data_IF_813524938110
#
_entry.id   IF_813524938110
#
_cell.length_a   1.000
_cell.length_b   1.000
_cell.length_c   1.000
_cell.angle_alpha   90.00
_cell.angle_beta   90.00
_cell.angle_gamma   90.00
#
_symmetry.space_group_name_H-M   'P 1'
#
loop_
_entity.id
_entity.type
_entity.pdbx_description
1 polymer ?
#
# COMPACT_ATOMS: atom_id res chain seq x y z
N UNK A 1 34.09 -3.40 -1.17
CA UNK A 1 32.79 -3.60 -1.25
C UNK A 1 32.37 -3.82 0.10
N UNK A 2 32.73 -4.12 1.29
CA UNK A 2 31.87 -4.66 2.35
C UNK A 2 31.14 -3.55 3.04
N UNK A 3 31.36 -2.31 2.83
CA UNK A 3 30.72 -1.35 3.39
C UNK A 3 29.10 -0.89 2.95
N UNK A 4 29.15 -0.88 1.26
CA UNK A 4 27.61 -1.15 0.90
C UNK A 4 26.48 -1.89 1.57
N UNK A 5 27.02 -3.29 1.87
CA UNK A 5 26.37 -4.44 2.66
C UNK A 5 25.59 -3.87 3.93
N UNK A 6 26.64 -3.02 4.44
CA UNK A 6 25.92 -2.81 5.81
C UNK A 6 25.03 -1.75 5.96
N UNK A 7 25.01 -0.39 5.30
CA UNK A 7 24.45 0.27 4.71
C UNK A 7 23.33 0.32 4.28
N UNK A 8 23.37 -0.81 3.21
CA UNK A 8 21.97 -1.46 2.81
C UNK A 8 20.85 -1.99 3.40
N UNK A 9 21.88 -2.89 4.82
CA UNK A 9 20.57 -3.35 6.06
C UNK A 9 20.46 -2.79 6.72
N UNK A 10 21.00 -1.38 7.34
CA UNK A 10 20.56 -0.72 8.44
C UNK A 10 19.52 0.36 7.19
N UNK A 11 19.19 0.79 6.31
CA UNK A 11 18.41 1.00 5.38
C UNK A 11 17.20 0.60 5.25
N UNK A 12 17.49 -0.91 4.42
CA UNK A 12 16.31 -1.33 5.01
C UNK A 12 15.24 -1.89 6.16
N UNK A 13 16.42 -1.42 7.43
CA UNK A 13 15.84 -2.13 9.08
C UNK A 13 15.14 -0.76 9.37
N UNK A 14 15.81 0.48 8.78
CA UNK A 14 15.18 1.42 9.27
C UNK A 14 13.67 2.19 8.02
N UNK A 15 13.64 1.14 7.31
CA UNK A 15 12.28 1.68 6.44
C UNK A 15 11.40 0.58 6.80
N UNK A 16 11.62 -0.94 7.20
CA UNK A 16 10.53 -1.47 7.81
C UNK A 16 10.39 -0.98 9.21
N UNK A 17 11.19 -0.50 10.49
CA UNK A 17 10.22 0.26 11.21
C UNK A 17 9.31 1.41 11.62
N UNK A 18 10.05 2.22 9.83
CA UNK A 18 9.22 3.17 9.80
C UNK A 18 8.10 3.07 8.85
N UNK A 19 7.99 1.92 8.40
CA UNK A 19 6.50 1.21 7.87
C UNK A 19 5.76 0.95 8.50
N UNK A 20 6.41 -0.05 9.55
CA UNK A 20 5.57 -0.78 10.86
C UNK A 20 5.03 0.64 11.86
N UNK A 21 5.99 1.63 11.93
CA UNK A 21 5.64 2.76 13.14
C UNK A 21 4.47 3.55 12.18
N UNK A 22 4.39 3.81 11.25
CA UNK A 22 3.64 4.64 10.46
C UNK A 22 2.14 3.55 10.22
N UNK A 23 2.24 2.17 9.62
CA UNK A 23 0.94 1.31 9.55
C UNK A 23 0.65 1.21 11.21
N UNK A 24 1.15 1.21 12.37
CA UNK A 24 0.70 1.10 13.94
C UNK A 24 0.49 2.78 14.02
N UNK A 25 1.17 4.22 13.23
CA UNK A 25 -0.08 5.22 14.07
C UNK A 25 -1.22 5.18 13.01
N UNK A 26 -1.12 4.95 11.51
CA UNK A 26 -2.53 4.78 11.43
C UNK A 26 -3.77 4.26 11.79
N UNK A 27 -2.93 3.00 12.37
CA UNK A 27 -4.06 2.15 13.18
C UNK A 27 -4.74 2.82 14.30
N UNK A 28 -3.57 3.64 15.47
CA UNK A 28 -4.07 4.02 16.78
C UNK A 28 -5.00 5.65 16.49
N UNK A 29 -4.82 6.04 15.51
CA UNK A 29 -5.31 7.45 15.03
C UNK A 29 -5.61 7.51 13.83
N UNK A 30 -7.28 8.01 13.26
CA UNK A 30 -7.72 7.74 12.86
C UNK A 30 -7.25 9.22 11.04
N UNK A 31 -6.74 8.88 10.09
CA UNK A 31 -5.76 8.68 9.34
C UNK A 31 -6.16 10.45 8.84
N UNK A 32 -5.57 12.05 8.16
CA UNK A 32 -5.81 12.83 7.96
C UNK A 32 -6.51 12.54 6.93
N UNK A 33 -5.99 11.72 5.75
CA UNK A 33 -6.50 11.41 4.21
C UNK A 33 -7.84 10.92 4.69
N UNK A 34 -8.29 9.92 5.95
CA UNK A 34 -9.51 9.39 5.99
C UNK A 34 -10.23 10.17 6.43
N UNK A 35 -10.17 11.48 7.53
CA UNK A 35 -10.69 12.69 7.52
C UNK A 35 -11.14 13.65 6.59
N UNK A 36 -10.10 13.85 5.85
CA UNK A 36 -10.49 14.50 4.54
C UNK A 36 -11.55 14.07 3.67
N UNK A 37 -11.87 12.54 3.77
CA UNK A 37 -12.80 11.84 2.52
C UNK A 37 -14.25 12.33 3.71
N UNK A 38 -14.20 12.10 4.58
CA UNK A 38 -14.86 12.35 5.60
C UNK A 38 -15.81 13.59 5.44
N UNK A 39 -15.30 14.20 5.57
CA UNK A 39 -15.27 15.89 5.55
C UNK A 39 -15.75 16.30 4.14
N UNK A 40 -15.17 15.72 3.42
CA UNK A 40 -15.58 16.16 1.73
C UNK A 40 -17.24 15.83 1.57
N UNK A 41 -17.07 14.29 1.92
CA UNK A 41 -18.40 13.02 1.59
C UNK A 41 -19.63 14.36 2.35
N UNK A 42 -19.46 14.98 3.89
CA UNK A 42 -20.24 15.09 4.66
C UNK A 42 -20.74 16.42 3.90
N UNK A 43 -19.49 17.49 3.21
CA UNK A 43 -19.72 18.57 2.59
C UNK A 43 -21.07 18.55 1.34
N UNK A 44 -21.10 17.26 0.32
CA UNK A 44 -21.82 17.00 -0.46
C UNK A 44 -22.82 16.18 0.18
N UNK A 45 -23.66 16.21 1.49
CA UNK A 45 -24.75 15.81 2.01
C UNK A 45 -25.02 14.53 2.61
N UNK A 46 -23.69 13.76 2.11
CA UNK A 46 -23.36 12.10 2.57
C UNK A 46 -23.30 12.23 4.09
N UNK A 47 -23.52 10.92 4.54
CA UNK A 47 -22.58 10.35 5.80
C UNK A 47 -21.34 10.30 6.24
N UNK A 48 -20.59 10.51 7.11
CA UNK A 48 -18.89 10.24 7.26
C UNK A 48 -19.25 8.77 7.04
N UNK A 49 -20.20 7.77 7.32
CA UNK A 49 -19.64 6.80 7.22
C UNK A 49 -19.43 6.23 5.84
N UNK A 50 -20.41 6.57 4.82
CA UNK A 50 -20.27 7.09 3.07
C UNK A 50 -18.74 7.41 2.80
N UNK A 51 -18.42 7.98 3.25
CA UNK A 51 -16.56 8.45 3.23
C UNK A 51 -15.70 7.77 3.82
N UNK A 52 -15.79 7.21 4.64
CA UNK A 52 -14.82 5.79 5.39
C UNK A 52 -15.06 5.00 4.45
N UNK A 53 -16.03 4.05 3.78
CA UNK A 53 -16.49 3.71 2.96
C UNK A 53 -15.52 3.34 1.55
N UNK A 54 -15.94 4.82 1.17
CA UNK A 54 -15.56 4.89 0.13
C UNK A 54 -13.45 5.03 0.05
N UNK A 55 -13.09 5.69 1.34
CA UNK A 55 -12.08 5.92 1.40
C UNK A 55 -11.58 4.09 1.47
N UNK A 56 -12.00 3.51 2.42
CA UNK A 56 -11.50 1.79 2.57
C UNK A 56 -11.33 0.97 0.93
N UNK A 57 -12.98 1.52 0.27
CA UNK A 57 -12.48 1.08 -1.31
C UNK A 57 -11.34 1.17 -1.90
N UNK A 58 -11.51 2.79 -2.33
CA UNK A 58 -10.14 3.23 -2.69
C UNK A 58 -8.90 3.16 -2.43
N UNK A 59 -8.23 3.01 -1.43
CA UNK A 59 -7.09 2.23 -0.26
C UNK A 59 -6.87 0.33 -1.11
N UNK A 60 -8.10 -0.26 -1.06
CA UNK A 60 -7.86 -1.67 -1.10
C UNK A 60 -7.85 -1.91 -2.94
N UNK A 61 -8.17 -1.06 -3.57
CA UNK A 61 -8.33 -0.71 -5.13
C UNK A 61 -7.14 -0.57 -5.62
N UNK A 62 -6.29 0.73 -4.89
CA UNK A 62 -4.99 1.04 -5.33
C UNK A 62 -3.65 0.10 -4.37
N UNK A 63 -4.15 -0.64 -3.87
CA UNK A 63 -3.37 -1.82 -3.37
C UNK A 63 -3.23 -2.70 -4.34
N UNK A 64 -4.55 -3.50 -4.66
CA UNK A 64 -4.80 -4.68 -5.59
C UNK A 64 -4.19 -3.96 -7.05
N UNK A 65 -4.50 -2.45 -7.62
CA UNK A 65 -3.47 -2.64 -8.84
C UNK A 65 -2.17 -2.24 -9.00
N UNK A 66 -1.28 -1.95 -7.18
CA UNK A 66 -0.17 -2.33 -7.40
C UNK A 66 0.57 -3.31 -7.47
N UNK A 67 -0.09 -4.59 -6.84
CA UNK A 67 0.17 -5.80 -6.69
C UNK A 67 0.20 -6.30 -8.68
N UNK A 68 -1.23 -5.76 -8.94
CA UNK A 68 -1.18 -6.68 -9.87
C UNK A 68 -0.82 -6.03 -11.48
N UNK A 69 -0.11 -4.22 -11.26
CA UNK A 69 0.17 -3.66 -11.93
C UNK A 69 1.71 -4.43 -12.78
N UNK A 70 1.98 -4.29 -14.12
CA UNK A 70 2.51 -4.36 -14.72
C UNK A 70 3.98 -3.45 -14.65
N UNK A 71 5.11 -4.31 -14.35
CA UNK A 71 6.34 -3.73 -13.87
C UNK A 71 7.54 -4.33 -15.20
N UNK A 72 8.42 -3.49 -15.04
CA UNK A 72 9.79 -3.91 -15.76
C UNK A 72 10.42 -5.10 -15.11
N UNK A 73 10.80 -6.14 -15.62
CA UNK A 73 11.67 -7.22 -15.14
C UNK A 73 12.64 -7.05 -14.19
N UNK A 74 13.17 -6.69 -13.34
CA UNK A 74 15.12 -6.21 -12.89
C UNK A 74 15.99 -6.57 -13.96
N UNK A 75 16.18 -7.87 -14.85
CA UNK A 75 16.69 -8.20 -15.96
C UNK A 75 16.27 -8.09 -17.04
N UNK A 76 15.20 -7.39 -17.24
CA UNK A 76 14.57 -6.99 -18.95
C UNK A 76 16.14 -5.66 -19.27
N UNK A 77 16.34 -6.43 -20.25
CA UNK A 77 17.11 -5.36 -21.05
C UNK A 77 16.87 -4.63 -22.37
N UNK A 78 17.11 -3.77 -22.95
CA UNK A 78 16.40 -2.92 -24.42
C UNK A 78 17.60 -3.07 -25.14
N UNK A 79 16.78 -3.74 -26.44
CA UNK A 79 18.13 -3.33 -27.74
C UNK A 79 17.25 -2.25 -28.36
N UNK A 80 15.95 -1.90 -28.72
CA UNK A 80 15.45 -0.47 -29.04
C UNK A 80 14.09 -0.28 -28.04
N UNK A 81 13.17 -0.69 -28.12
CA UNK A 81 12.04 -0.78 -27.05
C UNK A 81 11.52 -2.06 -26.09
N UNK A 82 10.85 -1.84 -25.04
CA UNK A 82 10.55 -3.13 -23.88
C UNK A 82 9.48 -3.67 -24.84
N UNK A 83 9.43 -4.92 -24.56
CA UNK A 83 8.18 -6.51 -25.54
C UNK A 83 7.56 -6.93 -24.12
N UNK A 84 6.00 -6.79 -24.23
CA UNK A 84 5.00 -7.59 -22.79
C UNK A 84 5.82 -8.57 -22.60
N UNK A 85 6.81 -9.16 -22.82
CA UNK A 85 8.19 -10.46 -22.45
C UNK A 85 8.60 -9.81 -21.38
N UNK A 86 9.12 -8.85 -21.64
CA UNK A 86 10.16 -7.74 -20.33
C UNK A 86 9.16 -7.52 -19.31
N UNK A 87 7.89 -7.34 -19.05
CA UNK A 87 7.18 -7.14 -17.96
C UNK A 87 6.29 -8.56 -17.03
N UNK A 88 6.20 -8.29 -16.20
CA UNK A 88 6.04 -8.93 -14.36
C UNK A 88 5.06 -8.24 -13.96
N UNK A 89 4.20 -9.16 -13.22
CA UNK A 89 3.30 -8.76 -12.51
C UNK A 89 4.01 -8.46 -11.32
N UNK A 90 3.67 -6.96 -10.71
CA UNK A 90 4.29 -6.35 -9.70
C UNK A 90 4.71 -7.34 -8.19
N UNK A 91 3.67 -7.99 -7.86
CA UNK A 91 3.71 -8.73 -6.78
C UNK A 91 4.81 -10.17 -6.82
N UNK A 92 4.96 -10.31 -8.28
CA UNK A 92 6.21 -11.51 -8.63
C UNK A 92 7.38 -11.05 -8.53
N UNK A 93 7.69 -9.48 -7.95
CA UNK A 93 9.40 -8.82 -8.19
C UNK A 93 9.11 -8.69 -6.60
N UNK A 94 7.82 -8.52 -5.77
CA UNK A 94 8.34 -8.59 -4.52
C UNK A 94 8.35 -9.79 -3.61
N UNK A 95 9.40 -9.24 -2.34
CA UNK A 95 9.78 -10.74 -1.78
C UNK A 95 8.15 -11.08 -1.10
N UNK A 96 8.65 -12.42 -0.49
CA UNK A 96 7.42 -12.89 -0.04
C UNK A 96 6.76 -12.23 1.22
N UNK A 97 7.75 -11.58 2.38
CA UNK A 97 7.74 -10.87 3.57
C UNK A 97 6.98 -9.45 3.23
N UNK A 98 7.61 -8.82 1.96
CA UNK A 98 6.84 -7.69 1.71
C UNK A 98 5.34 -7.60 1.02
N UNK A 99 5.13 -8.72 0.65
CA UNK A 99 3.83 -9.51 -0.23
C UNK A 99 2.65 -9.41 0.93
N UNK A 100 3.70 -10.48 2.00
CA UNK A 100 2.85 -10.78 3.12
C UNK A 100 2.54 -9.55 4.24
N UNK A 101 3.33 -8.90 3.98
CA UNK A 101 3.12 -7.50 4.83
C UNK A 101 2.24 -6.76 4.24
N UNK A 102 1.90 -6.41 2.81
CA UNK A 102 1.00 -5.69 2.41
C UNK A 102 -0.48 -6.80 2.36
N UNK A 103 -0.41 -7.78 2.33
CA UNK A 103 -2.04 -8.38 2.17
C UNK A 103 -2.45 -8.47 3.94
N UNK A 104 -1.34 -8.21 4.90
CA UNK A 104 -1.81 -7.99 5.96
C UNK A 104 -2.19 -6.75 6.64
N UNK A 105 -1.49 -5.35 5.67
CA UNK A 105 -2.17 -4.34 5.91
C UNK A 105 -3.21 -4.17 5.61
N UNK A 106 -3.40 -4.65 4.08
CA UNK A 106 -4.69 -4.44 3.32
C UNK A 106 -5.94 -4.98 3.87
N UNK A 107 -5.93 -6.20 4.89
CA UNK A 107 -6.68 -6.81 5.57
C UNK A 107 -7.23 -6.38 6.73
N UNK A 108 -6.29 -5.60 7.41
CA UNK A 108 -6.44 -4.29 9.00
C UNK A 108 -7.29 -3.38 8.20
N UNK A 109 -7.08 -2.22 6.78
CA UNK A 109 -7.73 -1.66 5.98
C UNK A 109 -9.12 -2.24 6.21
N UNK A 110 -9.72 -3.00 5.84
CA UNK A 110 -10.73 -3.84 5.34
C UNK A 110 -11.76 -4.31 6.76
N UNK A 111 -10.94 -4.66 7.81
CA UNK A 111 -11.36 -4.96 8.83
C UNK A 111 -12.27 -3.39 9.52
N UNK A 112 -11.29 -2.60 9.66
CA UNK A 112 -11.53 -1.21 9.68
C UNK A 112 -12.35 -0.48 9.57
N UNK A 113 -12.55 -0.67 8.27
CA UNK A 113 -13.27 -0.07 7.31
C UNK A 113 -14.60 -0.73 7.83
N UNK A 114 -14.80 -2.17 7.72
CA UNK A 114 -16.37 -2.54 8.16
C UNK A 114 -16.66 -2.38 9.33
N UNK A 115 -15.82 -2.41 10.71
CA UNK A 115 -15.71 -1.99 12.02
C UNK A 115 -16.69 -0.66 12.13
N UNK A 116 -15.87 0.39 11.51
CA UNK A 116 -16.59 1.73 11.15
C UNK A 116 -17.75 2.23 10.47
N UNK A 117 -18.35 1.25 9.69
CA UNK A 117 -19.46 0.92 8.94
C UNK A 117 -20.72 0.78 9.89
N UNK A 118 -20.03 -0.84 10.82
CA UNK A 118 -21.73 -1.40 11.65
C UNK A 118 -21.48 -0.63 12.96
N UNK A 119 -20.11 0.59 13.66
CA UNK A 119 -20.92 1.31 14.68
C UNK A 119 -21.61 2.19 14.23
#
# INVERSE_FOLDING_TARGET
>A
MKENAILTYILKGVGIVAGVAQVVAGYLYKGYLRQGYEKGFESLGFDKKTGNLVYGGVDIALSGYGLLRNILKPEAWRLFKYINQDYIRSYKNMNGYALGFEIGVDGITIKSTYDSYNE
#
